data_IF_112610413097
#
_entry.id   IF_112610413097
#
_cell.length_a   1.000
_cell.length_b   1.000
_cell.length_c   1.000
_cell.angle_alpha   90.00
_cell.angle_beta   90.00
_cell.angle_gamma   90.00
#
_symmetry.space_group_name_H-M   'P 1'
#
loop_
_entity.id
_entity.type
_entity.pdbx_description
1 polymer ?
#
# COMPACT_ATOMS: atom_id res chain seq x y z
N UNK A 1 62.69 14.84 -21.70
CA UNK A 1 63.29 13.56 -22.11
C UNK A 1 61.84 12.44 -21.37
N UNK A 2 61.16 11.99 -22.14
CA UNK A 2 59.37 11.60 -21.79
C UNK A 2 59.65 10.25 -20.89
N UNK A 3 59.15 10.09 -19.55
CA UNK A 3 58.57 8.86 -18.50
C UNK A 3 57.76 8.68 -19.71
N UNK A 4 58.63 7.17 -19.77
CA UNK A 4 57.49 5.81 -20.35
C UNK A 4 57.00 5.26 -19.21
N UNK A 5 55.81 5.49 -19.13
CA UNK A 5 54.65 4.91 -18.02
C UNK A 5 54.63 3.39 -18.85
N UNK A 6 55.38 2.38 -18.08
CA UNK A 6 54.77 0.94 -19.03
C UNK A 6 53.67 0.59 -18.45
N UNK A 7 52.61 0.51 -18.69
CA UNK A 7 51.68 0.23 -18.15
C UNK A 7 51.43 -1.28 -18.78
N UNK A 8 52.15 -2.39 -17.90
CA UNK A 8 52.32 -3.79 -17.81
C UNK A 8 50.51 -4.03 -17.77
N UNK A 9 50.14 -4.39 -18.96
CA UNK A 9 48.87 -5.14 -18.81
C UNK A 9 48.91 -6.34 -18.70
N UNK A 10 48.69 -6.75 -17.13
CA UNK A 10 48.39 -8.46 -16.38
C UNK A 10 47.31 -8.87 -17.37
N UNK A 11 47.74 -9.07 -18.23
CA UNK A 11 47.30 -10.25 -18.97
C UNK A 11 46.73 -11.96 -17.90
N UNK A 12 45.89 -11.30 -17.07
CA UNK A 12 45.53 -12.78 -16.73
C UNK A 12 45.19 -13.48 -17.56
N UNK A 13 46.67 -14.94 -17.88
CA UNK A 13 46.32 -15.64 -18.27
C UNK A 13 45.34 -16.77 -17.75
N UNK A 14 44.52 -16.85 -18.60
CA UNK A 14 43.15 -17.59 -18.46
C UNK A 14 43.42 -19.25 -18.61
N UNK A 15 43.73 -20.08 -17.70
CA UNK A 15 44.32 -21.29 -17.47
C UNK A 15 43.14 -21.96 -18.62
N UNK A 16 43.75 -22.14 -19.47
CA UNK A 16 42.49 -22.50 -20.76
C UNK A 16 43.15 -24.36 -20.25
N UNK A 17 43.53 -25.22 -19.63
CA UNK A 17 43.97 -26.18 -19.42
C UNK A 17 42.37 -27.21 -19.44
N UNK A 18 42.05 -26.47 -18.22
CA UNK A 18 40.70 -27.18 -17.41
C UNK A 18 39.33 -26.69 -17.64
N UNK A 19 38.82 -26.56 -18.71
CA UNK A 19 37.80 -26.39 -19.50
C UNK A 19 37.09 -27.64 -19.76
N UNK A 20 35.90 -28.02 -19.51
CA UNK A 20 35.45 -29.28 -20.28
C UNK A 20 34.16 -28.59 -21.42
N UNK A 21 34.26 -29.90 -22.59
CA UNK A 21 33.90 -29.59 -23.72
C UNK A 21 32.63 -28.89 -23.91
N UNK A 22 31.94 -29.10 -23.04
CA UNK A 22 30.46 -28.19 -23.21
C UNK A 22 30.54 -26.81 -22.73
N UNK A 23 31.73 -26.00 -22.08
CA UNK A 23 32.34 -24.46 -21.91
C UNK A 23 32.53 -24.21 -22.91
N UNK A 24 33.53 -24.89 -24.20
CA UNK A 24 33.93 -24.09 -25.63
C UNK A 24 32.69 -24.42 -26.36
N UNK A 25 31.52 -25.36 -26.48
CA UNK A 25 30.75 -25.06 -27.06
C UNK A 25 29.53 -23.98 -27.00
N UNK A 26 29.42 -23.80 -25.33
CA UNK A 26 28.69 -22.55 -25.11
C UNK A 26 29.32 -21.18 -25.21
N UNK A 27 30.49 -21.14 -25.68
CA UNK A 27 31.29 -19.96 -26.06
C UNK A 27 31.58 -19.91 -27.36
N UNK A 28 31.19 -20.50 -28.15
CA UNK A 28 30.73 -20.88 -29.93
C UNK A 28 29.40 -20.05 -30.04
N UNK A 29 28.26 -20.73 -29.12
CA UNK A 29 26.85 -19.98 -29.51
C UNK A 29 26.68 -19.11 -28.82
N UNK A 30 28.07 -18.08 -27.85
CA UNK A 30 27.36 -17.21 -27.17
C UNK A 30 28.35 -16.15 -28.82
N UNK A 31 28.98 -16.50 -29.78
CA UNK A 31 29.89 -15.81 -30.35
C UNK A 31 28.92 -16.04 -32.16
N UNK A 32 27.42 -15.94 -32.09
CA UNK A 32 26.93 -16.05 -33.45
C UNK A 32 27.31 -15.68 -34.36
N UNK A 33 27.28 -14.25 -34.21
CA UNK A 33 28.13 -13.61 -35.33
C UNK A 33 29.41 -13.77 -36.26
N UNK A 34 30.14 -15.20 -35.66
CA UNK A 34 31.00 -15.61 -36.29
C UNK A 34 30.53 -16.23 -37.93
N UNK A 35 31.66 -16.19 -38.53
CA UNK A 35 31.46 -16.68 -40.09
C UNK A 35 30.89 -18.16 -40.36
N UNK A 36 31.69 -19.10 -39.42
CA UNK A 36 31.44 -20.34 -38.80
C UNK A 36 29.91 -20.64 -38.64
N UNK A 37 29.38 -19.75 -37.52
CA UNK A 37 28.13 -19.99 -36.92
C UNK A 37 26.95 -19.16 -37.71
N UNK A 38 27.41 -18.34 -38.76
CA UNK A 38 26.40 -17.98 -39.76
C UNK A 38 26.23 -19.20 -40.79
N UNK A 39 27.07 -19.34 -41.44
CA UNK A 39 27.29 -20.53 -42.45
C UNK A 39 26.33 -21.60 -41.71
N UNK A 40 26.91 -22.46 -40.70
CA UNK A 40 25.88 -23.56 -39.95
C UNK A 40 24.42 -22.94 -39.33
N UNK A 41 23.99 -21.88 -39.17
CA UNK A 41 22.70 -21.44 -38.62
C UNK A 41 22.23 -21.24 -40.43
N UNK A 42 22.98 -21.02 -41.51
CA UNK A 42 22.01 -20.91 -42.33
C UNK A 42 21.79 -22.06 -42.93
N UNK A 43 22.14 -23.19 -43.04
CA UNK A 43 22.04 -24.60 -43.73
C UNK A 43 21.42 -25.28 -42.66
N UNK A 44 21.62 -25.24 -41.54
CA UNK A 44 20.22 -25.28 -40.16
C UNK A 44 18.93 -24.77 -40.43
N UNK A 45 18.60 -23.42 -40.93
CA UNK A 45 17.66 -23.07 -41.20
C UNK A 45 16.93 -23.55 -42.56
N UNK A 46 17.82 -23.74 -43.49
CA UNK A 46 17.15 -24.04 -44.80
C UNK A 46 16.53 -25.77 -44.60
N UNK A 47 17.52 -26.42 -44.29
CA UNK A 47 17.12 -27.94 -43.41
C UNK A 47 15.90 -27.67 -43.04
N UNK A 48 15.24 -26.81 -41.64
CA UNK A 48 14.27 -27.00 -40.89
C UNK A 48 12.94 -26.09 -41.43
N UNK A 49 13.06 -25.40 -42.88
CA UNK A 49 12.01 -25.05 -43.88
C UNK A 49 11.39 -26.19 -44.52
N UNK A 50 12.46 -27.19 -44.84
CA UNK A 50 11.78 -28.08 -45.33
C UNK A 50 11.00 -29.19 -44.66
N UNK A 51 11.39 -29.18 -43.27
CA UNK A 51 10.76 -30.09 -42.65
C UNK A 51 9.31 -29.59 -41.91
N UNK A 52 8.30 -30.67 -41.35
CA UNK A 52 6.70 -29.94 -40.91
C UNK A 52 7.76 -29.20 -39.71
N UNK A 53 6.38 -28.60 -39.55
CA UNK A 53 6.23 -27.27 -38.45
C UNK A 53 6.39 -28.04 -36.89
N UNK A 54 6.17 -29.47 -36.91
CA UNK A 54 6.38 -29.86 -35.43
C UNK A 54 7.13 -31.38 -35.18
N UNK A 55 8.56 -31.09 -35.36
CA UNK A 55 9.17 -32.34 -36.07
C UNK A 55 10.16 -33.37 -34.93
N UNK A 56 10.04 -34.21 -35.06
CA UNK A 56 10.75 -35.22 -33.87
C UNK A 56 12.22 -35.00 -34.34
N UNK A 57 12.74 -35.09 -32.94
CA UNK A 57 14.59 -35.28 -34.06
C UNK A 57 14.79 -35.98 -32.63
N UNK A 58 16.06 -37.12 -33.47
CA UNK A 58 16.51 -37.92 -32.64
C UNK A 58 17.63 -37.47 -31.69
N UNK A 59 18.35 -36.33 -31.77
CA UNK A 59 19.23 -35.90 -30.67
C UNK A 59 19.06 -34.34 -30.81
N UNK A 60 19.44 -33.75 -29.52
CA UNK A 60 19.43 -32.49 -29.69
C UNK A 60 20.61 -31.58 -30.40
N UNK A 61 20.01 -30.88 -30.85
CA UNK A 61 21.28 -30.19 -31.93
C UNK A 61 22.21 -29.17 -31.08
N UNK A 62 21.70 -28.69 -29.97
CA UNK A 62 22.59 -28.24 -28.54
C UNK A 62 22.54 -28.96 -27.33
N UNK A 63 23.21 -29.40 -27.34
CA UNK A 63 23.54 -30.60 -26.35
C UNK A 63 23.91 -30.45 -24.60
N UNK A 64 25.12 -29.10 -24.85
CA UNK A 64 24.94 -28.24 -24.36
C UNK A 64 24.02 -27.30 -23.49
N UNK A 65 23.33 -26.40 -24.17
CA UNK A 65 22.44 -26.35 -23.74
C UNK A 65 21.10 -27.19 -23.30
N UNK A 66 20.60 -28.12 -23.89
CA UNK A 66 19.47 -29.01 -23.39
C UNK A 66 20.15 -29.42 -22.25
N UNK A 67 21.59 -29.91 -21.72
CA UNK A 67 21.79 -30.85 -20.46
C UNK A 67 21.67 -29.45 -19.14
N UNK A 68 21.67 -28.39 -19.28
CA UNK A 68 21.58 -27.43 -18.38
C UNK A 68 20.32 -26.94 -18.45
N UNK A 69 19.44 -27.82 -18.82
CA UNK A 69 17.77 -27.06 -18.72
C UNK A 69 17.25 -28.71 -18.56
N UNK A 70 17.88 -29.65 -17.90
CA UNK A 70 17.61 -30.43 -17.49
C UNK A 70 17.39 -32.14 -18.83
N UNK A 71 17.96 -31.96 -19.55
CA UNK A 71 17.93 -32.93 -20.78
C UNK A 71 19.27 -33.60 -20.10
N UNK A 72 18.98 -35.06 -20.24
CA UNK A 72 19.24 -36.77 -20.09
C UNK A 72 19.52 -37.50 -21.59
N UNK A 73 20.29 -38.16 -22.08
CA UNK A 73 20.24 -39.15 -22.60
C UNK A 73 20.28 -40.16 -22.36
N UNK A 74 18.98 -40.62 -22.01
CA UNK A 74 18.18 -41.95 -21.01
C UNK A 74 16.84 -41.61 -21.98
N UNK A 75 16.62 -43.39 -21.94
CA UNK A 75 15.28 -43.48 -22.22
C UNK A 75 14.15 -42.48 -22.13
N UNK A 76 13.43 -42.21 -22.90
CA UNK A 76 12.01 -41.65 -22.19
C UNK A 76 11.97 -39.77 -22.14
N UNK A 77 13.38 -39.51 -22.46
CA UNK A 77 13.39 -38.01 -23.18
C UNK A 77 13.50 -37.97 -24.75
N UNK A 78 12.49 -36.79 -25.01
CA UNK A 78 11.75 -37.29 -26.39
C UNK A 78 12.27 -35.20 -27.09
N UNK A 79 12.96 -34.93 -27.78
CA UNK A 79 13.32 -33.84 -28.77
C UNK A 79 12.25 -33.64 -29.62
N UNK A 80 11.41 -32.37 -29.63
CA UNK A 80 10.65 -32.09 -30.82
C UNK A 80 11.38 -31.00 -31.41
N UNK A 81 11.35 -30.57 -32.90
CA UNK A 81 11.48 -28.81 -33.01
C UNK A 81 10.27 -28.44 -33.66
N UNK A 82 9.87 -27.25 -33.60
CA UNK A 82 8.66 -26.35 -33.65
C UNK A 82 9.13 -25.13 -34.02
N UNK A 83 8.38 -24.73 -34.96
CA UNK A 83 8.46 -23.17 -36.13
C UNK A 83 7.00 -22.85 -35.85
N UNK A 84 7.23 -21.76 -35.29
CA UNK A 84 6.26 -20.40 -34.72
C UNK A 84 6.72 -19.19 -35.91
N UNK A 85 5.74 -18.90 -36.18
CA UNK A 85 5.47 -17.54 -37.23
C UNK A 85 6.32 -16.32 -36.78
N UNK A 86 7.20 -15.28 -37.14
CA UNK A 86 7.74 -14.23 -36.77
C UNK A 86 6.40 -13.16 -36.81
N UNK A 87 6.80 -12.44 -36.48
CA UNK A 87 5.88 -10.82 -36.49
C UNK A 87 4.90 -10.63 -34.87
N UNK A 88 3.92 -9.48 -34.99
CA UNK A 88 3.53 -9.27 -34.19
C UNK A 88 2.49 -9.76 -34.44
N UNK A 89 1.06 -9.64 -33.40
CA UNK A 89 -0.44 -9.77 -33.46
C UNK A 89 -1.32 -9.19 -33.74
N UNK A 90 -1.90 -9.03 -35.37
CA UNK A 90 -3.49 -8.62 -35.81
C UNK A 90 -4.62 -9.15 -34.92
N UNK A 91 -5.14 -8.40 -34.45
CA UNK A 91 -6.26 -8.17 -33.78
C UNK A 91 -7.33 -8.70 -34.68
N UNK A 92 -7.97 -10.34 -34.39
CA UNK A 92 -8.82 -11.13 -35.38
C UNK A 92 -10.36 -10.04 -35.01
N UNK A 93 -10.46 -8.63 -35.87
CA UNK A 93 -11.35 -8.46 -36.64
C UNK A 93 -11.86 -8.50 -38.15
N UNK A 94 -13.32 -8.72 -38.46
CA UNK A 94 -13.70 -8.83 -39.79
C UNK A 94 -13.62 -7.60 -40.29
N UNK A 95 -12.50 -6.81 -41.59
CA UNK A 95 -12.51 -6.12 -42.63
C UNK A 95 -11.55 -5.20 -41.60
N UNK A 96 -11.23 -5.65 -40.62
CA UNK A 96 -10.11 -4.31 -39.48
C UNK A 96 -10.68 -3.37 -38.91
N UNK A 97 -12.50 -3.85 -38.75
CA UNK A 97 -13.40 -2.57 -37.81
C UNK A 97 -13.39 -3.34 -36.69
N UNK A 98 -13.44 -1.99 -36.09
CA UNK A 98 -13.55 -2.22 -34.37
C UNK A 98 -14.29 -0.62 -34.08
N UNK A 99 -15.24 -1.32 -33.14
CA UNK A 99 -16.48 -0.95 -32.53
C UNK A 99 -15.42 -0.04 -30.94
N UNK A 100 -16.24 0.87 -30.09
CA UNK A 100 -15.59 1.52 -29.16
C UNK A 100 -14.80 2.66 -29.39
N UNK A 101 -14.35 2.96 -27.95
CA UNK A 101 -13.30 4.07 -27.36
C UNK A 101 -12.17 4.04 -28.86
N UNK A 102 -11.84 5.14 -29.38
CA UNK A 102 -10.66 5.39 -30.28
C UNK A 102 -9.34 4.62 -29.57
N UNK A 103 -8.99 4.42 -27.83
CA UNK A 103 -8.24 3.88 -27.37
C UNK A 103 -8.01 2.17 -27.74
N UNK A 104 -9.02 1.38 -28.17
CA UNK A 104 -9.22 0.03 -28.54
C UNK A 104 -9.40 0.16 -30.08
N UNK A 105 -9.21 1.14 -30.69
CA UNK A 105 -9.44 0.69 -32.52
C UNK A 105 -8.05 0.09 -32.79
N UNK A 106 -7.03 0.44 -32.22
CA UNK A 106 -5.72 -0.49 -32.88
C UNK A 106 -5.82 -2.02 -33.59
N UNK A 107 -5.41 -2.37 -34.67
CA UNK A 107 -5.21 -3.90 -35.37
C UNK A 107 -3.87 -4.29 -35.36
N UNK A 108 -2.82 -3.66 -35.75
CA UNK A 108 -2.14 -4.15 -36.67
C UNK A 108 -0.85 -3.79 -35.53
N UNK A 109 -0.48 -2.91 -34.78
CA UNK A 109 0.75 -2.90 -33.56
C UNK A 109 0.41 -3.24 -32.38
N UNK A 110 -0.36 -4.41 -32.05
CA UNK A 110 -0.82 -5.24 -31.25
C UNK A 110 0.27 -6.32 -30.70
N UNK A 111 1.12 -6.43 -29.63
CA UNK A 111 2.28 -7.39 -29.40
C UNK A 111 1.42 -8.13 -27.90
N UNK A 112 1.67 -9.62 -28.70
CA UNK A 112 1.22 -10.96 -27.96
C UNK A 112 1.95 -11.07 -26.66
N UNK A 113 1.28 -11.14 -25.68
CA UNK A 113 1.18 -11.24 -24.07
C UNK A 113 2.38 -12.08 -23.71
N UNK A 114 2.40 -13.18 -24.54
CA UNK A 114 2.77 -14.51 -23.49
C UNK A 114 3.98 -14.25 -25.25
N UNK A 115 5.54 -14.78 -25.05
CA UNK A 115 6.02 -15.10 -25.71
C UNK A 115 6.50 -15.95 -26.60
N UNK A 116 7.06 -15.87 -28.23
CA UNK A 116 7.40 -17.30 -28.94
C UNK A 116 7.69 -18.52 -28.36
N UNK A 117 8.54 -18.44 -27.50
CA UNK A 117 8.93 -19.69 -26.78
C UNK A 117 7.98 -20.44 -26.40
N UNK A 118 7.21 -19.48 -25.34
CA UNK A 118 6.03 -19.89 -24.65
C UNK A 118 4.67 -20.83 -25.77
N UNK A 119 4.67 -20.08 -26.57
CA UNK A 119 4.04 -20.47 -27.74
C UNK A 119 3.85 -21.70 -28.38
N UNK A 120 5.61 -21.83 -28.45
CA UNK A 120 5.58 -22.85 -29.23
C UNK A 120 6.10 -24.11 -28.31
N UNK A 121 5.95 -24.21 -26.70
CA UNK A 121 5.68 -24.98 -25.76
C UNK A 121 4.15 -25.58 -25.48
N UNK A 122 3.52 -24.75 -25.77
CA UNK A 122 1.85 -24.87 -25.87
C UNK A 122 1.47 -25.86 -27.54
N UNK A 123 2.22 -25.52 -28.14
CA UNK A 123 1.83 -25.92 -29.62
C UNK A 123 2.47 -27.00 -30.01
N UNK A 124 3.77 -27.43 -29.09
CA UNK A 124 4.03 -29.46 -28.72
C UNK A 124 3.25 -29.88 -28.01
N UNK A 125 3.29 -29.42 -26.51
CA UNK A 125 1.94 -29.84 -25.91
C UNK A 125 0.77 -30.22 -25.98
N UNK A 126 -0.10 -29.23 -26.51
CA UNK A 126 -1.46 -29.79 -27.59
C UNK A 126 -1.05 -30.61 -28.60
N UNK A 127 -0.32 -30.78 -29.69
CA UNK A 127 0.27 -31.71 -30.42
C UNK A 127 0.54 -33.42 -29.62
N UNK A 128 1.10 -33.34 -29.10
CA UNK A 128 1.80 -34.09 -27.89
C UNK A 128 0.99 -34.61 -26.72
N UNK A 129 -0.19 -34.48 -26.27
CA UNK A 129 -0.76 -34.50 -25.55
C UNK A 129 -0.48 -35.94 -24.57
N UNK A 130 0.04 -36.84 -25.02
CA UNK A 130 0.30 -37.81 -23.67
C UNK A 130 1.41 -37.25 -22.92
N UNK A 131 2.08 -36.15 -23.60
CA UNK A 131 3.27 -35.86 -22.94
C UNK A 131 3.16 -34.84 -22.51
N UNK A 132 3.48 -34.45 -20.82
CA UNK A 132 3.97 -33.65 -20.30
C UNK A 132 5.71 -32.88 -20.51
N UNK A 133 5.63 -31.43 -20.60
CA UNK A 133 6.62 -30.42 -20.80
C UNK A 133 7.27 -30.25 -19.52
N UNK A 134 8.50 -30.38 -20.01
CA UNK A 134 9.32 -30.11 -18.67
C UNK A 134 9.79 -28.45 -18.72
N UNK A 135 10.77 -28.40 -20.03
CA UNK A 135 10.65 -26.84 -20.17
C UNK A 135 10.97 -26.97 -21.85
N UNK A 136 11.79 -26.23 -22.76
CA UNK A 136 11.95 -26.84 -24.04
C UNK A 136 12.61 -28.76 -24.56
N UNK A 137 12.39 -29.29 -23.97
CA UNK A 137 12.18 -30.85 -23.06
C UNK A 137 11.64 -31.51 -22.23
N UNK A 138 11.34 -32.77 -22.34
CA UNK A 138 10.75 -34.03 -21.76
C UNK A 138 11.54 -34.23 -20.89
N UNK A 139 10.57 -35.45 -20.18
CA UNK A 139 11.00 -36.15 -18.49
C UNK A 139 10.52 -37.14 -18.28
N UNK A 140 11.16 -37.97 -17.17
CA UNK A 140 10.71 -39.55 -17.13
C UNK A 140 10.22 -39.66 -15.73
N UNK A 141 9.71 -40.73 -15.66
CA UNK A 141 8.88 -41.61 -14.05
C UNK A 141 10.28 -42.38 -13.38
N UNK A 142 11.19 -42.79 -13.70
CA UNK A 142 12.43 -43.43 -13.04
C UNK A 142 13.26 -42.82 -12.51
N UNK A 143 13.57 -41.68 -12.85
CA UNK A 143 15.06 -40.66 -12.28
C UNK A 143 14.16 -39.92 -11.30
N UNK A 144 14.54 -40.11 -10.04
CA UNK A 144 14.29 -39.18 -8.84
C UNK A 144 14.21 -37.49 -8.60
N UNK A 145 15.34 -37.36 -9.74
CA UNK A 145 15.40 -35.85 -9.41
C UNK A 145 14.36 -35.20 -10.48
N UNK A 146 13.69 -35.81 -11.85
CA UNK A 146 12.69 -35.84 -12.56
C UNK A 146 11.16 -36.11 -12.34
N UNK A 147 10.88 -37.16 -11.40
CA UNK A 147 9.96 -38.16 -11.07
C UNK A 147 8.83 -36.82 -10.88
N UNK A 148 8.90 -35.86 -10.06
CA UNK A 148 8.25 -35.10 -9.76
C UNK A 148 7.22 -34.61 -11.20
N UNK A 149 7.86 -34.61 -12.00
CA UNK A 149 7.33 -34.25 -13.57
C UNK A 149 5.91 -35.05 -14.37
N UNK A 150 6.21 -35.94 -13.27
CA UNK A 150 4.98 -37.57 -13.65
C UNK A 150 3.77 -37.21 -12.92
N UNK A 151 3.57 -36.64 -11.83
CA UNK A 151 2.75 -36.16 -10.91
C UNK A 151 1.14 -35.65 -11.54
N UNK A 152 0.21 -35.71 -11.76
CA UNK A 152 -1.18 -35.66 -12.11
C UNK A 152 -1.16 -33.84 -11.69
N UNK A 153 -0.34 -33.29 -11.37
CA UNK A 153 -0.50 -31.65 -11.32
C UNK A 153 0.51 -31.37 -11.82
N UNK A 154 1.28 -32.07 -12.28
CA UNK A 154 2.15 -31.26 -13.64
C UNK A 154 1.63 -31.73 -15.33
N UNK A 155 0.41 -31.94 -15.04
CA UNK A 155 0.01 -31.97 -16.71
C UNK A 155 -0.16 -30.67 -17.09
N UNK A 156 0.02 -30.28 -18.40
CA UNK A 156 0.17 -29.12 -19.41
C UNK A 156 0.58 -28.05 -18.66
N UNK A 157 1.65 -28.06 -18.05
CA UNK A 157 2.33 -26.69 -17.35
C UNK A 157 2.75 -25.77 -18.71
N UNK A 158 2.59 -25.71 -19.76
CA UNK A 158 3.11 -24.97 -20.58
C UNK A 158 1.69 -24.27 -20.97
N UNK A 159 0.58 -25.09 -20.46
CA UNK A 159 -0.68 -23.58 -20.82
C UNK A 159 -0.95 -23.26 -19.92
N UNK A 160 -0.64 -23.74 -18.62
CA UNK A 160 -0.85 -22.90 -17.29
C UNK A 160 0.78 -21.93 -17.40
N UNK A 161 1.73 -21.48 -18.20
CA UNK A 161 2.42 -20.88 -18.23
C UNK A 161 3.45 -21.09 -16.96
N UNK A 162 3.86 -22.45 -16.73
CA UNK A 162 4.59 -22.85 -15.39
C UNK A 162 6.34 -22.96 -15.98
N UNK A 163 6.55 -23.33 -17.34
CA UNK A 163 7.72 -23.43 -17.84
C UNK A 163 8.44 -22.25 -17.69
N UNK A 164 9.54 -22.19 -17.98
CA UNK A 164 10.55 -21.10 -18.00
C UNK A 164 10.38 -19.63 -18.77
N UNK A 165 9.57 -20.13 -19.98
CA UNK A 165 9.24 -19.10 -20.96
C UNK A 165 7.89 -18.58 -20.60
N UNK A 166 7.10 -19.23 -19.53
CA UNK A 166 5.46 -18.30 -19.02
C UNK A 166 5.77 -17.86 -18.01
N UNK A 167 6.56 -18.04 -17.26
CA UNK A 167 7.34 -17.86 -15.93
C UNK A 167 7.95 -16.02 -16.23
N UNK A 168 8.89 -16.47 -17.32
CA UNK A 168 9.52 -15.37 -17.67
C UNK A 168 8.02 -13.99 -18.34
N UNK A 169 7.29 -14.95 -19.43
CA UNK A 169 6.27 -14.42 -19.64
C UNK A 169 4.98 -13.23 -19.14
N UNK A 170 5.27 -13.85 -17.75
CA UNK A 170 3.91 -13.45 -16.92
C UNK A 170 4.51 -12.62 -15.69
N UNK A 171 6.01 -12.39 -16.08
CA UNK A 171 6.81 -10.76 -14.96
C UNK A 171 7.09 -11.92 -13.78
N UNK A 172 6.97 -13.11 -13.19
CA UNK A 172 7.04 -13.92 -11.93
C UNK A 172 8.84 -13.48 -11.87
N UNK A 173 9.37 -12.68 -10.79
CA UNK A 173 9.88 -12.35 -10.44
C UNK A 173 10.28 -11.91 -8.67
N UNK A 174 11.64 -11.43 -8.43
CA UNK A 174 11.53 -11.09 -6.79
C UNK A 174 12.06 -9.60 -6.87
N UNK A 175 11.59 -8.93 -5.58
CA UNK A 175 12.12 -7.71 -5.55
C UNK A 175 10.80 -6.28 -5.51
N UNK A 176 10.81 -5.17 -5.71
CA UNK A 176 10.02 -4.27 -5.77
C UNK A 176 9.37 -4.05 -7.57
N UNK A 177 10.08 -4.59 -8.27
CA UNK A 177 9.17 -4.25 -9.40
C UNK A 177 8.31 -5.44 -10.18
N UNK A 178 8.12 -6.65 -8.92
CA UNK A 178 7.43 -7.58 -9.12
C UNK A 178 6.14 -7.41 -8.39
N UNK A 179 5.86 -6.70 -7.86
CA UNK A 179 5.20 -6.19 -6.55
C UNK A 179 3.94 -6.76 -6.88
N UNK A 180 3.38 -6.24 -8.08
CA UNK A 180 2.35 -6.37 -8.56
C UNK A 180 1.86 -7.80 -9.57
N UNK A 181 2.92 -8.98 -9.41
CA UNK A 181 3.55 -10.25 -9.94
C UNK A 181 3.34 -11.41 -9.31
N UNK A 182 3.60 -11.23 -7.99
CA UNK A 182 3.95 -11.81 -7.13
C UNK A 182 2.40 -12.38 -6.60
N UNK A 183 2.44 -13.93 -6.38
CA UNK A 183 1.89 -14.59 -6.43
C UNK A 183 0.75 -14.94 -7.47
N UNK A 184 0.60 -14.08 -8.78
CA UNK A 184 0.16 -14.09 -10.11
C UNK A 184 -1.04 -12.51 -9.89
N UNK A 185 -0.86 -12.03 -10.95
CA UNK A 185 -1.51 -10.70 -11.18
C UNK A 185 -2.99 -11.11 -10.90
N UNK A 186 -3.63 -11.79 -11.34
CA UNK A 186 -5.14 -11.85 -11.31
C UNK A 186 -5.71 -11.76 -9.31
N UNK A 187 -4.29 -12.55 -9.16
CA UNK A 187 -4.82 -13.01 -7.35
C UNK A 187 -4.92 -11.77 -6.63
N UNK A 188 -3.53 -11.09 -7.14
CA UNK A 188 -3.22 -9.42 -6.33
C UNK A 188 -4.41 -8.59 -6.44
N UNK A 189 -4.74 -8.68 -7.94
CA UNK A 189 -5.51 -7.47 -8.38
C UNK A 189 -6.94 -8.00 -7.94
N UNK A 190 -7.33 -9.37 -7.43
CA UNK A 190 -8.76 -9.68 -6.47
C UNK A 190 -8.62 -9.07 -5.25
N UNK A 191 -7.46 -9.69 -4.88
CA UNK A 191 -7.12 -9.42 -3.39
C UNK A 191 -6.91 -7.67 -2.62
N UNK A 192 -6.60 -6.91 -3.96
CA UNK A 192 -6.48 -5.53 -3.85
C UNK A 192 -7.98 -4.98 -3.99
N UNK A 193 -8.95 -5.23 -4.77
CA UNK A 193 -10.10 -4.96 -5.59
C UNK A 193 -11.25 -5.27 -5.13
N UNK A 194 -11.43 -6.73 -4.94
CA UNK A 194 -12.68 -7.51 -4.64
C UNK A 194 -12.58 -8.11 -3.16
N UNK A 195 -11.36 -8.17 -2.39
CA UNK A 195 -11.75 -8.53 -1.09
C UNK A 195 -11.87 -7.00 -0.70
N UNK A 196 -13.31 -6.72 -0.84
CA UNK A 196 -14.08 -6.13 0.67
C UNK A 196 -13.81 -7.03 1.93
N UNK A 197 -12.87 -7.09 2.69
CA UNK A 197 -12.85 -7.53 3.96
C UNK A 197 -14.14 -6.80 4.35
N UNK A 198 -15.31 -7.17 4.11
CA UNK A 198 -16.30 -8.03 4.88
C UNK A 198 -15.56 -8.28 6.45
N UNK A 199 -14.77 -8.11 7.07
CA UNK A 199 -15.17 -8.51 8.34
C UNK A 199 -16.60 -7.69 8.63
N UNK A 200 -17.61 -8.79 8.14
CA UNK A 200 -19.00 -8.80 8.41
C UNK A 200 -18.95 -9.24 10.29
N UNK A 201 -18.84 -7.63 10.80
CA UNK A 201 -19.70 -6.97 11.95
C UNK A 201 -21.04 -7.56 11.34
N UNK A 202 -21.15 -8.71 11.10
CA UNK A 202 -22.71 -9.15 11.67
C UNK A 202 -22.93 -8.79 13.10
N UNK A 203 -24.16 -8.03 13.29
CA UNK A 203 -24.59 -7.17 14.27
C UNK A 203 -24.83 -8.48 14.96
N UNK A 204 -23.90 -9.61 16.05
CA UNK A 204 -24.13 -9.87 17.13
C UNK A 204 -24.03 -8.37 17.89
N UNK A 205 -25.30 -8.65 18.37
CA UNK A 205 -25.46 -7.41 19.61
C UNK A 205 -24.31 -7.53 20.75
N UNK A 206 -24.02 -5.95 20.91
CA UNK A 206 -22.82 -5.34 21.58
C UNK A 206 -22.94 -6.14 22.88
N UNK A 207 -22.57 -7.48 23.40
CA UNK A 207 -21.78 -8.06 24.35
C UNK A 207 -20.53 -7.58 23.75
N UNK A 208 -20.34 -6.33 25.00
CA UNK A 208 -18.83 -6.18 25.30
C UNK A 208 -18.06 -7.54 25.67
N UNK A 209 -17.21 -7.77 25.24
CA UNK A 209 -15.87 -8.50 25.25
C UNK A 209 -15.66 -8.15 26.64
N UNK A 210 -16.62 -7.81 27.98
CA UNK A 210 -15.95 -8.20 28.88
C UNK A 210 -14.70 -8.83 29.56
N UNK A 211 -13.18 -8.20 29.87
CA UNK A 211 -12.04 -8.96 30.10
C UNK A 211 -12.43 -10.18 31.04
N UNK A 212 -11.78 -11.02 31.30
CA UNK A 212 -11.94 -12.18 32.66
C UNK A 212 -11.83 -11.36 33.93
N UNK A 213 -11.24 -10.56 33.99
CA UNK A 213 -11.06 -9.60 35.37
C UNK A 213 -12.19 -8.74 35.70
N UNK A 214 -12.46 -7.95 34.75
CA UNK A 214 -13.64 -7.31 34.83
C UNK A 214 -14.80 -8.16 34.62
N UNK A 215 -15.08 -9.45 35.00
CA UNK A 215 -16.25 -10.18 35.12
C UNK A 215 -16.41 -10.77 36.03
N UNK A 216 -15.32 -11.00 36.73
CA UNK A 216 -14.49 -11.41 38.25
C UNK A 216 -15.29 -10.88 39.24
N UNK A 217 -14.77 -9.66 38.92
CA UNK A 217 -14.98 -7.89 39.95
C UNK A 217 -16.19 -7.99 39.49
N UNK A 218 -17.43 -7.88 38.49
CA UNK A 218 -18.75 -7.34 37.97
C UNK A 218 -19.46 -8.64 39.04
N UNK A 219 -19.17 -10.14 39.34
CA UNK A 219 -19.67 -11.38 39.75
C UNK A 219 -19.47 -10.77 41.23
N UNK A 220 -18.50 -10.75 41.65
CA UNK A 220 -18.31 -10.29 43.20
C UNK A 220 -19.33 -9.26 43.74
N UNK A 221 -19.64 -8.42 42.97
CA UNK A 221 -20.34 -7.19 43.32
C UNK A 221 -21.76 -7.62 43.41
N UNK A 222 -22.04 -8.01 42.21
CA UNK A 222 -23.61 -8.52 42.00
C UNK A 222 -23.94 -9.40 43.28
N UNK A 223 -22.89 -10.35 43.73
CA UNK A 223 -23.73 -11.11 44.62
C UNK A 223 -23.53 -10.45 46.09
N UNK A 224 -22.26 -9.66 46.02
CA UNK A 224 -22.65 -9.10 47.45
C UNK A 224 -23.53 -8.15 48.08
N UNK A 225 -23.63 -7.60 47.02
CA UNK A 225 -24.23 -6.25 46.98
C UNK A 225 -25.33 -6.06 46.95
N UNK A 226 -25.58 -6.85 46.01
CA UNK A 226 -27.09 -6.49 45.01
C UNK A 226 -27.60 -5.07 44.48
N UNK A 227 -26.94 -4.56 43.56
CA UNK A 227 -26.91 -3.40 43.00
C UNK A 227 -27.91 -2.74 42.76
N UNK A 228 -28.88 -1.38 42.63
CA UNK A 228 -29.39 -1.25 41.63
C UNK A 228 -28.81 -0.29 40.50
N UNK A 229 -27.44 -0.05 40.69
CA UNK A 229 -26.90 0.27 39.63
C UNK A 229 -25.44 -0.21 39.60
N UNK A 230 -24.44 -1.00 38.51
CA UNK A 230 -23.64 -1.56 38.85
C UNK A 230 -22.56 -1.06 37.23
N UNK A 231 -21.59 -0.43 37.15
CA UNK A 231 -20.68 0.07 36.24
C UNK A 231 -19.41 0.05 36.23
N UNK A 232 -18.82 -1.39 35.80
CA UNK A 232 -17.35 -1.41 35.80
C UNK A 232 -17.04 -1.04 34.33
N UNK A 233 -15.74 -0.45 34.22
CA UNK A 233 -15.15 0.07 33.24
C UNK A 233 -14.00 -0.15 33.43
N UNK A 234 -12.76 -0.98 32.39
CA UNK A 234 -11.31 -0.74 32.46
C UNK A 234 -10.81 0.34 31.80
N UNK A 235 -9.78 1.07 32.63
CA UNK A 235 -8.99 2.11 32.05
C UNK A 235 -8.08 1.90 31.99
N UNK A 236 -7.64 1.09 31.67
CA UNK A 236 -6.34 0.45 31.08
C UNK A 236 -5.61 0.77 29.92
N UNK A 237 -6.47 1.02 29.14
CA UNK A 237 -5.79 1.71 28.26
C UNK A 237 -5.63 2.99 27.91
N UNK A 238 -5.66 3.80 29.03
CA UNK A 238 -5.24 5.15 29.43
C UNK A 238 -3.99 4.98 29.84
N UNK A 239 -3.36 3.86 30.45
CA UNK A 239 -2.52 3.88 31.15
C UNK A 239 -1.16 3.28 30.38
N UNK A 240 -0.10 3.03 30.45
CA UNK A 240 1.54 2.48 29.98
C UNK A 240 1.47 0.56 30.48
N UNK A 241 0.23 0.17 29.78
CA UNK A 241 0.08 -1.23 29.97
C UNK A 241 0.32 -1.71 28.54
N UNK A 242 0.82 -3.34 28.67
CA UNK A 242 0.54 -4.19 27.23
C UNK A 242 -0.82 -4.23 26.84
N UNK A 243 -1.04 -3.89 25.60
CA UNK A 243 -2.25 -4.37 24.99
C UNK A 243 -2.67 -5.41 25.41
N UNK A 244 -4.23 -5.08 26.03
CA UNK A 244 -4.87 -6.54 26.69
C UNK A 244 -4.59 -6.98 28.10
N UNK A 245 -3.96 -5.85 28.79
CA UNK A 245 -4.09 -6.35 30.51
C UNK A 245 -4.95 -5.17 31.03
N UNK A 246 -5.66 -5.67 31.62
CA UNK A 246 -6.76 -5.63 32.89
C UNK A 246 -6.07 -5.27 34.00
N UNK A 247 -5.98 -3.84 34.50
CA UNK A 247 -4.68 -3.28 36.18
C UNK A 247 -5.53 -1.78 36.37
N UNK A 248 -5.84 -1.00 35.94
CA UNK A 248 -7.14 -0.22 36.22
C UNK A 248 -8.17 -0.03 35.91
N UNK A 249 -9.34 -0.38 37.01
CA UNK A 249 -10.38 -0.05 36.98
C UNK A 249 -11.50 0.99 37.72
N UNK A 250 -12.53 1.00 37.28
CA UNK A 250 -12.94 2.39 37.52
C UNK A 250 -14.98 1.53 37.92
N UNK A 251 -15.08 1.49 39.40
CA UNK A 251 -16.15 0.73 39.42
C UNK A 251 -17.15 1.80 40.33
N UNK A 252 -18.31 2.04 39.62
CA UNK A 252 -19.32 2.59 40.15
C UNK A 252 -20.60 2.26 40.67
N UNK A 253 -21.05 1.76 41.73
CA UNK A 253 -21.76 1.25 42.37
C UNK A 253 -22.86 2.03 43.29
N UNK A 254 -24.07 1.50 43.12
CA UNK A 254 -25.37 1.83 43.90
C UNK A 254 -25.94 0.82 44.48
N UNK A 255 -26.36 1.01 45.86
CA UNK A 255 -26.54 -0.48 46.76
C UNK A 255 -27.39 0.46 47.74
N UNK A 256 -28.24 -0.17 48.35
CA UNK A 256 -28.83 0.14 49.80
C UNK A 256 -28.45 -0.07 50.78
N UNK A 257 -27.12 -1.25 50.72
CA UNK A 257 -26.27 -1.56 51.85
C UNK A 257 -25.73 -0.27 52.15
N UNK A 258 -25.19 1.05 51.25
CA UNK A 258 -24.38 2.03 51.83
C UNK A 258 -25.36 3.50 52.18
N UNK A 259 -26.30 2.93 52.94
CA UNK A 259 -27.45 3.82 53.60
C UNK A 259 -26.77 4.42 55.19
N UNK A 260 -26.93 5.28 55.02
CA UNK A 260 -26.05 5.31 56.40
C UNK A 260 -24.71 5.06 56.75
N UNK A 261 -24.11 4.54 55.97
CA UNK A 261 -22.69 4.30 55.80
C UNK A 261 -21.84 5.70 55.58
N UNK A 262 -20.69 6.12 55.98
CA UNK A 262 -19.53 6.79 55.81
C UNK A 262 -18.90 6.23 54.63
N UNK A 263 -18.49 7.77 54.12
CA UNK A 263 -17.74 7.12 52.53
C UNK A 263 -16.81 6.42 52.40
N UNK A 264 -15.77 6.22 53.68
CA UNK A 264 -14.74 5.33 53.90
C UNK A 264 -15.22 4.26 54.15
N UNK A 265 -16.22 4.37 55.32
CA UNK A 265 -16.92 2.72 55.60
C UNK A 265 -17.12 1.97 54.35
N UNK A 266 -17.75 2.87 53.27
CA UNK A 266 -18.38 2.03 51.93
C UNK A 266 -17.33 1.56 50.75
N UNK A 267 -16.24 2.30 50.78
CA UNK A 267 -14.70 1.95 50.40
C UNK A 267 -14.49 0.80 50.77
N UNK A 268 -14.06 1.11 52.28
CA UNK A 268 -13.82 -0.75 53.17
C UNK A 268 -14.75 -1.45 52.24
N UNK A 269 -15.90 -1.78 52.23
CA UNK A 269 -16.36 -2.68 52.13
C UNK A 269 -16.39 -3.15 50.76
N UNK A 270 -15.90 -2.13 49.66
CA UNK A 270 -15.82 -2.59 48.00
C UNK A 270 -14.87 -3.12 48.46
N UNK A 271 -13.33 -2.41 48.62
CA UNK A 271 -12.28 -2.88 48.92
C UNK A 271 -12.08 -4.65 49.89
N UNK A 272 -12.67 -4.83 50.87
CA UNK A 272 -13.28 -6.32 51.47
C UNK A 272 -13.45 -6.86 50.44
N UNK A 273 -14.57 -6.81 49.20
CA UNK A 273 -15.16 -7.52 49.04
C UNK A 273 -14.17 -7.77 47.58
N UNK A 274 -13.31 -6.79 47.26
CA UNK A 274 -12.58 -7.14 46.44
C UNK A 274 -10.88 -7.32 46.47
N UNK A 275 -10.80 -7.74 47.53
CA UNK A 275 -9.31 -8.21 48.51
C UNK A 275 -9.02 -9.40 47.37
N UNK A 276 -8.54 -10.51 47.27
CA UNK A 276 -8.53 -11.09 46.08
C UNK A 276 -7.79 -10.52 44.56
N UNK A 277 -8.75 -10.32 44.15
CA UNK A 277 -8.67 -9.21 43.08
C UNK A 277 -7.36 -7.85 42.95
N UNK A 278 -7.25 -7.59 44.06
CA UNK A 278 -6.24 -6.29 44.43
C UNK A 278 -5.05 -6.77 44.66
N UNK A 279 -5.08 -8.45 45.14
CA UNK A 279 -3.99 -9.19 45.38
C UNK A 279 -3.06 -9.79 44.64
N UNK A 280 -4.37 -9.67 43.22
CA UNK A 280 -3.58 -9.86 42.19
C UNK A 280 -3.35 -9.68 40.81
N UNK A 281 -4.11 -9.34 40.06
CA UNK A 281 -4.19 -8.80 39.01
C UNK A 281 -4.45 -7.20 38.51
N UNK A 282 -5.15 -6.33 39.85
CA UNK A 282 -5.70 -5.30 39.68
C UNK A 282 -5.17 -4.10 40.53
N UNK A 283 -3.76 -3.10 39.74
CA UNK A 283 -2.73 -2.36 40.00
C UNK A 283 -3.86 -1.15 41.26
N UNK A 284 -4.84 -0.65 40.68
CA UNK A 284 -5.12 0.43 40.83
C UNK A 284 -6.91 0.41 40.75
N UNK A 285 -8.02 0.51 41.94
CA UNK A 285 -9.19 0.82 41.47
C UNK A 285 -9.50 1.75 41.88
N UNK A 286 -10.51 2.58 41.26
CA UNK A 286 -11.02 4.13 41.61
C UNK A 286 -12.53 3.28 42.20
N UNK A 287 -13.06 3.90 42.58
CA UNK A 287 -14.61 3.80 43.90
C UNK A 287 -15.40 4.95 43.70
N UNK A 288 -16.29 4.56 43.15
CA UNK A 288 -17.51 5.86 43.28
C UNK A 288 -18.79 4.60 43.59
N UNK A 289 -18.70 4.81 45.08
CA UNK A 289 -19.73 3.77 46.27
C UNK A 289 -20.99 4.91 46.39
N UNK A 290 -22.38 4.95 45.83
CA UNK A 290 -23.09 6.07 46.20
C UNK A 290 -24.62 5.28 46.37
N UNK A 291 -25.07 5.98 47.52
CA UNK A 291 -26.46 5.42 48.63
C UNK A 291 -27.52 5.89 47.49
N UNK A 292 -28.65 5.14 47.25
CA UNK A 292 -29.97 5.37 46.51
C UNK A 292 -30.25 6.66 46.34
N UNK A 293 -30.41 7.09 47.96
CA UNK A 293 -30.90 8.49 47.98
C UNK A 293 -30.27 9.78 47.66
N UNK A 294 -28.73 9.55 47.15
CA UNK A 294 -27.67 10.47 46.35
C UNK A 294 -27.76 9.86 44.66
N UNK A 295 -28.31 9.09 44.28
CA UNK A 295 -27.98 8.64 42.60
C UNK A 295 -28.85 9.20 41.41
N UNK A 296 -28.20 10.49 41.19
CA UNK A 296 -28.92 11.67 40.25
C UNK A 296 -28.91 10.92 39.02
N UNK A 297 -28.33 9.54 38.80
CA UNK A 297 -27.90 9.24 37.35
C UNK A 297 -27.03 10.28 36.67
N UNK A 298 -25.74 10.98 37.37
CA UNK A 298 -24.41 11.32 36.85
C UNK A 298 -23.71 10.87 36.37
N UNK A 299 -23.64 10.97 34.69
CA UNK A 299 -21.57 10.99 34.17
C UNK A 299 -20.75 10.72 35.24
N UNK A 300 -20.57 9.65 35.16
CA UNK A 300 -18.69 9.44 35.70
C UNK A 300 -17.92 10.27 34.77
N UNK A 301 -17.11 11.24 35.80
CA UNK A 301 -16.26 12.33 35.37
C UNK A 301 -14.79 11.20 35.20
N UNK A 302 -14.16 11.26 33.71
CA UNK A 302 -12.96 10.37 33.75
C UNK A 302 -11.66 10.35 34.99
N UNK A 303 -11.12 9.73 35.29
CA UNK A 303 -9.56 9.85 35.98
C UNK A 303 -8.87 10.81 36.04
N UNK A 304 -8.73 11.02 37.09
CA UNK A 304 -7.18 12.39 36.82
C UNK A 304 -6.10 11.74 36.27
N UNK A 305 -5.35 12.00 35.14
CA UNK A 305 -4.34 11.81 34.09
C UNK A 305 -3.35 11.23 35.02
N UNK A 306 -2.56 10.13 35.14
CA UNK A 306 -1.70 9.89 35.83
C UNK A 306 0.02 10.84 35.69
N UNK A 307 0.36 11.52 37.13
CA UNK A 307 1.28 12.33 36.59
C UNK A 307 2.92 11.01 35.98
N UNK A 308 2.94 10.33 35.72
CA UNK A 308 3.75 10.05 35.60
C UNK A 308 3.91 9.06 34.17
N UNK A 309 4.52 10.01 33.11
CA UNK A 309 4.75 10.27 31.63
C UNK A 309 4.66 11.03 31.09
N UNK A 310 5.39 11.93 30.21
CA UNK A 310 5.32 12.29 28.50
C UNK A 310 5.55 11.25 27.73
N UNK A 311 4.91 11.07 26.88
CA UNK A 311 5.24 10.70 25.59
C UNK A 311 4.44 10.14 24.28
N UNK A 312 4.49 11.06 23.33
CA UNK A 312 3.60 10.30 21.79
C UNK A 312 3.10 9.10 21.69
N UNK A 313 2.53 8.36 21.88
CA UNK A 313 2.29 7.40 20.81
C UNK A 313 2.16 7.60 19.42
N UNK A 314 3.42 6.80 18.88
CA UNK A 314 2.94 6.85 17.12
C UNK A 314 1.94 6.39 16.46
N UNK A 315 0.35 6.34 16.36
CA UNK A 315 -0.31 5.71 15.59
C UNK A 315 0.16 5.45 13.97
N UNK A 316 0.52 4.19 13.81
CA UNK A 316 0.68 4.03 12.62
C UNK A 316 -0.93 4.17 11.39
N UNK A 317 -0.13 4.71 10.35
CA UNK A 317 -0.87 5.26 8.83
C UNK A 317 -1.95 4.21 8.81
N UNK A 318 -3.25 3.62 9.10
CA UNK A 318 -3.89 2.61 8.33
C UNK A 318 -5.20 2.76 9.32
N UNK A 319 -6.28 4.27 8.93
CA UNK A 319 -7.27 4.02 9.02
C UNK A 319 -7.85 5.30 8.51
N UNK A 320 -7.78 5.76 7.32
CA UNK A 320 -8.56 6.96 7.04
C UNK A 320 -9.20 6.81 5.82
N UNK A 321 -10.32 6.18 5.67
CA UNK A 321 -11.20 6.02 4.24
C UNK A 321 -12.69 5.23 4.80
N UNK A 322 -13.29 5.51 5.73
CA UNK A 322 -14.71 5.30 5.54
C UNK A 322 -15.03 6.17 6.71
N UNK A 323 -15.15 7.27 6.92
CA UNK A 323 -15.93 8.27 8.07
C UNK A 323 -16.06 9.96 7.03
N UNK A 324 -16.45 9.55 6.12
CA UNK A 324 -16.71 11.20 5.43
C UNK A 324 -18.16 10.71 4.43
N UNK A 325 -19.43 10.37 4.65
CA UNK A 325 -20.27 10.85 4.83
C UNK A 325 -21.83 10.70 5.88
N UNK A 326 -21.34 11.62 6.59
CA UNK A 326 -22.80 11.84 7.12
C UNK A 326 -23.38 14.13 6.98
N UNK A 327 -23.43 14.10 6.18
CA UNK A 327 -23.53 15.81 5.61
C UNK A 327 -23.86 16.31 7.31
N UNK A 328 -23.37 16.89 7.85
CA UNK A 328 -23.46 18.12 9.00
C UNK A 328 -22.92 19.40 8.26
N UNK A 329 -24.01 20.05 7.54
CA UNK A 329 -23.63 21.55 7.74
C UNK A 329 -23.20 22.19 9.10
N UNK A 330 -21.75 22.27 8.99
CA UNK A 330 -21.15 23.00 10.77
C UNK A 330 -20.53 24.25 9.63
N UNK A 331 -20.71 25.06 10.40
CA UNK A 331 -19.74 26.85 9.85
C UNK A 331 -18.41 26.12 10.39
N UNK A 332 -17.71 26.84 9.58
CA UNK A 332 -15.73 26.21 9.28
C UNK A 332 -15.27 27.00 10.82
N UNK A 333 -15.16 26.55 11.90
CA UNK A 333 -14.33 27.02 12.58
C UNK A 333 -13.46 27.74 11.68
N UNK A 334 -12.75 29.12 11.51
CA UNK A 334 -11.67 29.48 11.27
C UNK A 334 -10.34 29.65 12.73
N UNK A 335 -9.72 29.34 11.66
CA UNK A 335 -8.20 29.45 12.94
C UNK A 335 -8.05 30.97 13.51
N UNK A 336 -7.30 30.62 14.51
CA UNK A 336 -6.89 32.31 14.88
C UNK A 336 -6.37 32.99 14.29
N UNK A 337 -5.26 32.86 13.17
CA UNK A 337 -4.55 34.09 12.93
C UNK A 337 -5.26 34.05 11.19
N UNK A 338 -6.55 33.20 10.96
CA UNK A 338 -7.51 33.67 9.85
C UNK A 338 -8.09 34.50 10.03
N UNK A 339 -8.59 34.23 11.41
CA UNK A 339 -9.73 35.52 12.09
C UNK A 339 -8.95 36.86 12.22
N UNK A 340 -7.81 37.29 12.57
CA UNK A 340 -7.01 38.11 12.71
C UNK A 340 -6.94 38.97 10.98
N UNK A 341 -6.73 38.20 10.29
CA UNK A 341 -6.55 38.53 9.09
C UNK A 341 -7.67 38.66 8.31
N UNK A 342 -8.73 38.27 8.61
CA UNK A 342 -9.75 38.52 8.35
C UNK A 342 -10.75 40.06 8.86
N UNK A 343 -10.69 40.07 10.26
CA UNK A 343 -10.76 41.19 10.65
C UNK A 343 -10.08 42.87 10.11
N UNK A 344 -8.90 42.37 9.61
CA UNK A 344 -8.29 43.53 9.09
C UNK A 344 -8.61 44.07 7.83
N UNK A 345 -9.08 42.93 7.23
CA UNK A 345 -9.00 43.37 5.75
C UNK A 345 -10.66 43.81 5.33
N UNK A 346 -11.41 43.39 6.51
CA UNK A 346 -12.79 44.03 6.45
C UNK A 346 -13.03 45.25 7.11
N UNK A 347 -11.87 45.77 8.37
CA UNK A 347 -12.16 46.64 8.96
C UNK A 347 -11.16 48.27 7.59
N UNK A 348 -10.55 47.55 6.71
CA UNK A 348 -9.67 48.52 6.05
C UNK A 348 -10.41 48.56 4.50
N UNK A 349 -10.96 47.68 4.20
CA UNK A 349 -11.36 48.06 2.65
C UNK A 349 -13.10 47.30 2.47
N UNK A 350 -13.67 47.32 3.44
CA UNK A 350 -15.02 47.32 3.29
C UNK A 350 -15.26 46.08 1.73
N UNK A 351 -14.86 45.30 1.82
CA UNK A 351 -14.79 44.16 0.67
C UNK A 351 -16.50 43.99 0.17
N UNK A 352 -16.66 43.78 -1.08
CA UNK A 352 -17.81 43.24 -1.41
C UNK A 352 -18.23 41.65 -1.49
N UNK A 353 -16.67 40.98 -1.58
CA UNK A 353 -16.26 39.44 -1.44
C UNK A 353 -15.35 39.38 -0.29
N UNK A 354 -14.47 38.68 0.06
CA UNK A 354 -13.74 38.10 1.15
C UNK A 354 -13.60 36.58 1.20
N UNK A 355 -12.84 35.55 0.38
CA UNK A 355 -12.60 34.92 0.69
C UNK A 355 -10.72 34.17 0.98
N UNK A 356 -10.86 33.57 2.36
CA UNK A 356 -9.44 33.31 3.36
C UNK A 356 -9.32 31.76 3.43
N UNK A 357 -8.34 31.15 2.42
CA UNK A 357 -7.96 30.02 2.46
C UNK A 357 -7.27 29.97 3.06
N UNK A 358 -6.86 28.70 4.25
CA UNK A 358 -5.37 28.34 4.83
C UNK A 358 -4.63 27.02 3.86
N UNK A 359 -4.02 27.45 2.66
CA UNK A 359 -3.30 25.93 2.20
C UNK A 359 -2.13 25.62 2.63
N UNK A 360 -1.31 25.82 4.23
CA UNK A 360 -0.72 25.10 4.58
C UNK A 360 -0.41 24.12 4.95
N UNK A 361 -1.85 23.28 5.21
CA UNK A 361 -1.99 21.72 4.65
C UNK A 361 -1.20 20.84 3.46
N UNK A 362 -0.95 22.14 2.64
CA UNK A 362 0.02 21.74 1.33
C UNK A 362 1.43 22.09 1.02
N UNK A 363 1.66 22.71 2.16
CA UNK A 363 3.26 22.76 2.54
C UNK A 363 3.88 21.99 3.63
N UNK A 364 5.69 22.16 4.03
CA UNK A 364 6.13 21.48 4.92
C UNK A 364 5.87 22.08 6.02
N UNK A 365 5.05 22.14 6.88
CA UNK A 365 4.53 22.67 7.98
C UNK A 365 3.74 21.66 9.00
N UNK A 366 4.46 22.36 10.62
CA UNK A 366 3.39 21.35 11.30
C UNK A 366 1.94 21.48 11.23
N UNK A 367 1.75 20.32 11.44
CA UNK A 367 0.36 19.74 11.69
C UNK A 367 -0.57 20.78 12.67
N UNK A 368 -1.39 21.57 11.78
CA UNK A 368 -2.19 22.98 12.62
C UNK A 368 -1.62 23.75 12.43
N UNK A 369 -0.28 24.22 11.61
CA UNK A 369 0.17 25.27 11.39
C UNK A 369 -0.43 26.48 10.55
N UNK A 370 -0.64 27.71 10.58
CA UNK A 370 -1.68 28.84 10.07
C UNK A 370 -0.10 29.60 8.96
N UNK A 371 0.55 28.81 8.07
CA UNK A 371 1.78 29.81 7.42
C UNK A 371 1.65 30.37 6.00
N UNK A 372 0.34 29.42 5.56
CA UNK A 372 0.16 29.57 3.75
C UNK A 372 -1.61 30.32 3.80
N UNK A 373 -1.28 31.42 3.07
CA UNK A 373 -3.11 32.04 2.94
C UNK A 373 -2.53 32.39 1.67
N UNK A 374 -3.91 32.12 0.81
CA UNK A 374 -4.93 32.54 -0.40
C UNK A 374 -6.09 33.56 0.22
N UNK A 375 -5.80 34.99 -0.15
CA UNK A 375 -6.91 36.27 0.39
C UNK A 375 -7.25 36.06 -1.59
N UNK A 376 -8.82 36.01 -1.52
CA UNK A 376 -9.28 36.33 -2.53
C UNK A 376 -10.65 37.77 -2.10
N UNK A 377 -10.19 38.79 -2.36
CA UNK A 377 -10.70 40.51 -1.85
C UNK A 377 -11.12 41.04 -2.84
N UNK A 378 -12.49 41.76 -3.20
CA UNK A 378 -13.05 42.51 -4.40
C UNK A 378 -12.95 43.54 -3.24
N UNK A 379 -12.93 44.55 -3.52
CA UNK A 379 -13.25 46.27 -2.95
C UNK A 379 -13.40 47.69 -3.92
N UNK A 380 -14.15 48.23 -3.50
CA UNK A 380 -14.16 49.63 -4.75
C UNK A 380 -13.08 50.16 -4.72
N UNK A 381 -12.10 50.50 -3.14
CA UNK A 381 -11.00 51.02 -3.30
C UNK A 381 -9.80 50.52 -4.46
N UNK A 382 -9.94 48.92 -5.07
CA UNK A 382 -9.23 48.95 -6.00
C UNK A 382 -9.38 49.24 -7.58
N UNK A 383 -10.27 50.34 -7.86
CA UNK A 383 -10.74 50.62 -9.07
C UNK A 383 -9.81 51.70 -9.57
N UNK A 384 -9.21 51.80 -10.52
CA UNK A 384 -8.21 52.63 -11.32
C UNK A 384 -6.75 52.08 -10.77
N UNK A 385 -6.79 51.33 -9.59
CA UNK A 385 -5.06 50.98 -9.26
C UNK A 385 -4.49 49.80 -10.26
N UNK A 386 -3.26 49.87 -10.79
CA UNK A 386 -2.47 48.88 -11.36
C UNK A 386 -2.58 47.68 -10.02
N UNK A 387 -2.39 46.38 -10.91
CA UNK A 387 -2.41 45.08 -10.22
C UNK A 387 -1.10 45.24 -8.55
N UNK A 388 -0.23 45.90 -8.96
CA UNK A 388 0.64 46.51 -8.35
C UNK A 388 0.85 46.72 -6.54
N UNK A 389 -0.21 47.73 -7.21
CA UNK A 389 -0.44 48.76 -6.56
C UNK A 389 -1.57 48.05 -4.99
N UNK A 390 -2.28 47.26 -5.73
CA UNK A 390 -3.12 46.84 -4.96
C UNK A 390 -2.81 45.38 -3.72
N UNK A 391 -1.78 44.97 -4.49
CA UNK A 391 -0.73 44.02 -3.45
C UNK A 391 -0.13 44.68 -2.70
N UNK A 392 0.26 46.10 -3.12
CA UNK A 392 1.06 46.71 -2.05
C UNK A 392 -0.02 47.18 -0.99
N UNK A 393 -1.28 47.81 -0.95
CA UNK A 393 -2.23 48.21 -0.51
C UNK A 393 -2.40 46.43 0.92
N UNK A 394 -2.92 45.73 0.36
CA UNK A 394 -3.20 44.43 0.97
C UNK A 394 -2.16 43.98 1.66
N UNK A 395 -0.95 44.26 0.95
CA UNK A 395 0.53 43.53 1.99
C UNK A 395 0.58 44.61 2.96
N UNK A 396 0.85 45.95 3.27
CA UNK A 396 0.93 47.03 3.97
C UNK A 396 0.06 46.89 4.99
N UNK A 397 -1.46 46.71 4.76
CA UNK A 397 -2.66 45.82 5.67
C UNK A 397 -2.12 45.10 6.26
N UNK A 398 -1.33 43.84 6.05
CA UNK A 398 -1.46 43.12 6.34
C UNK A 398 0.40 42.70 6.94
N UNK A 399 0.92 43.52 7.30
CA UNK A 399 2.52 43.43 7.27
C UNK A 399 2.93 43.35 8.64
N UNK A 400 2.16 43.38 9.69
CA UNK A 400 2.59 42.71 10.85
C UNK A 400 2.22 40.80 11.12
N UNK A 401 1.40 40.69 10.46
CA UNK A 401 0.82 39.29 10.48
C UNK A 401 2.01 38.62 9.18
N UNK A 402 2.67 39.60 8.49
CA UNK A 402 3.32 38.77 7.52
C UNK A 402 4.98 38.75 8.10
N UNK A 403 4.91 39.68 9.18
CA UNK A 403 6.52 39.95 9.58
C UNK A 403 6.52 38.59 11.13
N UNK A 404 5.18 38.21 11.45
CA UNK A 404 5.00 37.33 12.77
C UNK A 404 4.58 35.65 11.94
N UNK A 405 3.32 35.25 11.80
CA UNK A 405 2.89 33.71 11.63
C UNK A 405 2.46 33.63 10.36
N UNK A 406 3.06 34.54 9.45
CA UNK A 406 2.64 34.17 7.80
C UNK A 406 3.86 34.24 7.36
N UNK A 407 3.83 33.24 6.52
CA UNK A 407 5.25 33.08 5.96
C UNK A 407 4.90 33.30 4.46
N UNK A 408 3.53 33.07 3.48
CA UNK A 408 3.57 33.28 3.00
C UNK A 408 2.11 33.65 2.16
N UNK A 409 1.93 34.75 1.65
CA UNK A 409 0.15 35.03 1.09
C UNK A 409 0.27 35.20 -0.25
N UNK A 410 -0.38 34.39 -0.55
CA UNK A 410 -1.19 34.95 -2.05
C UNK A 410 -2.38 35.39 -1.99
N UNK A 411 -2.41 36.99 -2.87
CA UNK A 411 -3.22 38.08 -3.00
C UNK A 411 -3.70 37.29 -3.99
N UNK A 412 -5.25 38.12 -4.62
CA UNK A 412 -6.37 37.81 -5.38
C UNK A 412 -7.04 39.19 -5.01
N UNK A 413 -6.11 40.36 -5.37
CA UNK A 413 -7.30 41.11 -5.51
C UNK A 413 -7.74 41.98 -6.45
N UNK A 414 -8.95 41.74 -6.36
CA UNK A 414 -9.74 42.12 -7.75
C UNK A 414 -10.73 43.83 -7.56
N UNK A 415 -10.60 44.42 -8.53
CA UNK A 415 -11.75 45.73 -8.31
C UNK A 415 -13.43 45.05 -8.65
N UNK A 416 -14.41 45.36 -8.09
CA UNK A 416 -15.78 45.10 -8.32
C UNK A 416 -15.75 45.09 -10.14
N UNK A 417 -15.71 45.38 -11.17
CA UNK A 417 -15.49 46.04 -12.39
C UNK A 417 -15.26 44.44 -13.35
N UNK A 418 -14.45 43.79 -12.24
CA UNK A 418 -14.07 42.62 -13.02
C UNK A 418 -14.28 41.58 -12.46
N UNK A 419 -15.25 41.96 -10.90
CA UNK A 419 -15.45 40.72 -10.62
C UNK A 419 -16.62 39.26 -11.16
N UNK A 420 -16.62 37.99 -11.73
CA UNK A 420 -17.34 37.40 -12.16
C UNK A 420 -17.27 36.38 -11.60
N UNK A 421 -17.31 36.45 -10.44
CA UNK A 421 -17.72 35.09 -9.65
C UNK A 421 -17.01 33.72 -9.27
N UNK A 422 -15.32 34.15 -10.07
CA UNK A 422 -14.85 32.98 -10.61
C UNK A 422 -13.68 32.47 -8.98
N UNK A 423 -13.57 31.67 -9.39
CA UNK A 423 -12.91 30.67 -7.92
C UNK A 423 -11.27 31.05 -8.46
N UNK A 424 -10.53 31.19 -7.27
CA UNK A 424 -9.09 31.79 -7.40
C UNK A 424 -8.65 30.33 -8.34
N UNK A 425 -7.36 30.85 -8.74
CA UNK A 425 -6.95 29.34 -9.49
C UNK A 425 -6.00 28.39 -8.47
N UNK A 426 -5.30 27.58 -8.33
CA UNK A 426 -4.66 26.92 -7.29
C UNK A 426 -3.31 27.24 -7.32
N UNK A 427 -2.51 27.62 -6.50
CA UNK A 427 -1.33 28.07 -5.98
C UNK A 427 -0.15 27.42 -6.94
N UNK A 428 1.11 27.76 -7.56
CA UNK A 428 1.92 27.54 -8.09
C UNK A 428 2.47 26.17 -6.40
N UNK A 429 3.22 25.17 -7.38
CA UNK A 429 3.88 24.26 -6.21
C UNK A 429 5.51 25.14 -5.98
N UNK A 430 5.30 25.54 -4.77
CA UNK A 430 6.12 25.76 -3.84
C UNK A 430 7.88 25.08 -4.29
N UNK A 431 8.26 25.63 -4.58
CA UNK A 431 10.35 25.05 -5.02
C UNK A 431 10.83 24.95 -3.91
N UNK A 432 10.95 24.65 -3.07
CA UNK A 432 11.81 24.37 -2.28
C UNK A 432 12.09 24.87 -0.51
N UNK A 433 12.17 24.67 0.51
CA UNK A 433 12.49 25.34 1.72
C UNK A 433 12.63 24.08 2.81
N UNK A 434 14.22 23.50 2.85
CA UNK A 434 13.93 22.40 3.91
C UNK A 434 13.87 23.08 5.54
N UNK A 435 13.67 21.82 6.32
CA UNK A 435 13.23 21.94 7.73
C UNK A 435 14.19 23.24 7.89
N UNK A 436 13.37 23.47 9.06
CA UNK A 436 13.58 24.17 10.38
C UNK A 436 12.48 23.68 10.94
#
# INVERSE_FOLDING_TARGET
MNGASSYTAVFTAYNFQNMGAYKYMQEIWRKKQSDAMRYLLRIRTWQYRQLSAVHRVSRPTRPEKARRMGYRAKQGYVIYRVRVRRGNRKRPVTKGQTYGKPKTHGVNELKFARSKQAIAEDRAGRRLGSLRVLNSYWAIRRNPDTQWITKPVQKHRELRGLTSAGKKSRGLGKGWRYSATRGDKGVNTQAGYYFLMLVAWRALSTARIEGPVAISIRKKLEETFAPSHLKVVCESYMHRVPKGTEKHFHVQIVSDKFEGCSVVQRHRMVNSCLADELAGPVHALRIDAIPPSKWIGQKSQPSPGCMHTGHRAKSGRYSLMLRAWRAMSTATAEGPVATVIRKKLEETFSPSHLEILCESYMHNVPKGAEKHFLVQIVSDKFEGCPVIQRHRMVNSCLAEELAGPVHALRIDAIPPSKWVGQKSHASPACRGGNAL
#
